data_IF_290703657621
#
_entry.id   IF_290703657621
#
_cell.length_a   1.000
_cell.length_b   1.000
_cell.length_c   1.000
_cell.angle_alpha   90.00
_cell.angle_beta   90.00
_cell.angle_gamma   90.00
#
_symmetry.space_group_name_H-M   'P 1'
#
loop_
_entity.id
_entity.type
_entity.pdbx_description
1 polymer ?
#
# COMPACT_ATOMS: atom_id res chain seq x y z
N UNK A 1 -6.77 20.90 -32.43
CA UNK A 1 -6.60 19.88 -32.11
C UNK A 1 -7.53 19.19 -31.04
N UNK A 2 -8.30 18.41 -31.39
CA UNK A 2 -9.09 17.51 -30.34
C UNK A 2 -9.06 17.08 -29.69
N UNK A 3 -8.71 17.08 -27.84
CA UNK A 3 -8.36 16.08 -27.01
C UNK A 3 -8.75 14.63 -27.36
N UNK A 4 -7.93 14.01 -27.54
CA UNK A 4 -8.11 12.45 -27.36
C UNK A 4 -9.10 11.69 -26.10
N UNK A 5 -8.42 12.63 -25.35
CA UNK A 5 -9.62 12.35 -23.57
C UNK A 5 -11.31 12.89 -23.80
N UNK A 6 -11.91 11.85 -23.31
CA UNK A 6 -13.02 12.02 -23.24
C UNK A 6 -13.30 12.56 -21.49
N UNK A 7 -13.93 13.47 -21.22
CA UNK A 7 -14.52 13.22 -19.82
C UNK A 7 -15.91 12.87 -19.57
N UNK A 8 -16.14 11.60 -19.19
CA UNK A 8 -16.90 11.06 -18.89
C UNK A 8 -18.13 11.36 -17.52
N UNK A 9 -17.67 11.88 -16.49
CA UNK A 9 -18.28 12.66 -15.33
C UNK A 9 -17.31 12.75 -14.48
N UNK A 10 -17.43 13.51 -13.29
CA UNK A 10 -16.91 13.89 -12.12
C UNK A 10 -17.09 12.85 -11.33
N UNK A 11 -15.90 12.68 -10.66
CA UNK A 11 -16.25 11.90 -9.17
C UNK A 11 -15.90 12.74 -8.32
N UNK A 12 -16.80 12.03 -7.23
CA UNK A 12 -16.73 12.66 -6.27
C UNK A 12 -15.54 12.60 -5.59
N UNK A 13 -14.74 13.64 -4.77
CA UNK A 13 -13.73 14.02 -3.60
C UNK A 13 -14.06 12.55 -2.62
N UNK A 14 -12.52 12.68 -2.30
CA UNK A 14 -12.15 11.97 -0.55
C UNK A 14 -12.95 12.31 0.35
N UNK A 15 -13.48 13.24 0.10
CA UNK A 15 -13.59 14.02 1.38
C UNK A 15 -15.47 14.18 1.33
N UNK A 16 -16.20 14.14 -0.19
CA UNK A 16 -17.76 13.83 0.05
C UNK A 16 -17.92 13.04 0.22
N UNK A 17 -16.85 11.49 0.04
CA UNK A 17 -16.97 10.08 -0.53
C UNK A 17 -17.67 9.93 1.21
N UNK A 18 -16.10 10.20 1.78
CA UNK A 18 -16.24 10.07 3.47
C UNK A 18 -17.69 10.30 3.87
N UNK A 19 -18.05 11.97 3.98
CA UNK A 19 -19.06 12.35 4.44
C UNK A 19 -20.41 11.31 4.07
N UNK A 20 -20.73 10.87 3.03
CA UNK A 20 -21.70 10.19 1.94
C UNK A 20 -21.54 8.60 3.38
N UNK A 21 -20.33 8.01 3.52
CA UNK A 21 -20.34 7.05 3.43
C UNK A 21 -19.38 6.93 5.21
N UNK A 22 -19.48 7.43 6.11
CA UNK A 22 -18.92 7.44 7.16
C UNK A 22 -18.53 6.49 7.77
N UNK A 23 -17.66 6.24 8.73
CA UNK A 23 -17.37 5.43 9.54
C UNK A 23 -17.49 5.45 10.57
N UNK A 24 -17.87 4.73 11.49
CA UNK A 24 -18.18 4.54 13.15
C UNK A 24 -16.96 4.71 13.77
N UNK A 25 -17.77 5.27 15.10
CA UNK A 25 -16.92 5.60 16.06
C UNK A 25 -15.96 4.39 16.58
N UNK A 26 -16.71 3.22 16.99
CA UNK A 26 -15.78 1.68 16.65
C UNK A 26 -14.79 1.67 15.41
N UNK A 27 -14.69 1.88 14.45
CA UNK A 27 -14.01 1.32 13.62
C UNK A 27 -12.33 2.46 13.05
N UNK A 28 -13.14 4.03 13.91
CA UNK A 28 -11.90 4.85 14.07
C UNK A 28 -11.29 4.46 15.16
N UNK A 29 -11.88 3.71 16.41
CA UNK A 29 -10.94 3.53 17.56
C UNK A 29 -10.36 1.91 17.24
N UNK A 30 -10.47 1.17 16.48
CA UNK A 30 -10.24 -0.52 16.27
C UNK A 30 -8.90 0.41 15.20
N UNK A 31 -9.10 1.22 14.20
CA UNK A 31 -7.81 1.80 13.84
C UNK A 31 -6.92 2.47 14.30
N UNK A 32 -7.39 3.37 14.84
CA UNK A 32 -6.34 4.41 15.67
C UNK A 32 -5.55 3.16 16.89
N UNK A 33 -5.93 2.35 17.37
CA UNK A 33 -5.43 0.80 18.14
C UNK A 33 -4.20 0.48 17.42
N UNK A 34 -4.78 -0.01 15.76
CA UNK A 34 -4.13 -1.21 15.57
C UNK A 34 -2.59 -0.10 14.49
N UNK A 35 -2.69 1.06 14.21
CA UNK A 35 -1.84 2.07 13.62
C UNK A 35 -0.74 2.27 14.57
N UNK A 36 -1.41 2.28 15.95
CA UNK A 36 -0.25 2.51 16.87
C UNK A 36 0.58 1.56 17.33
N UNK A 37 0.15 0.32 17.20
CA UNK A 37 1.03 -1.05 17.35
C UNK A 37 1.60 -1.20 15.90
N UNK A 38 1.02 -1.00 14.58
CA UNK A 38 1.91 -0.87 13.82
C UNK A 38 3.16 0.15 13.95
N UNK A 39 3.11 0.95 14.32
CA UNK A 39 3.78 2.19 14.81
C UNK A 39 5.20 1.76 15.68
N UNK A 40 4.76 1.08 16.77
CA UNK A 40 5.73 0.96 17.74
C UNK A 40 6.69 -0.48 17.06
N UNK A 41 5.96 -1.59 15.83
CA UNK A 41 6.20 -2.66 15.39
C UNK A 41 7.69 -1.70 14.65
N UNK A 42 7.21 -1.03 13.67
CA UNK A 42 8.38 -0.04 13.30
C UNK A 42 9.29 0.40 13.53
N UNK A 43 9.22 0.92 14.84
CA UNK A 43 9.79 1.90 15.70
C UNK A 43 10.77 1.12 16.60
N UNK A 44 10.98 -0.31 16.38
CA UNK A 44 11.52 -1.14 17.39
C UNK A 44 11.04 -1.09 19.15
N UNK A 45 9.86 -0.67 19.21
CA UNK A 45 9.20 -0.78 20.66
C UNK A 45 8.53 -2.18 20.89
N UNK A 46 8.11 -2.78 19.53
CA UNK A 46 7.31 -3.95 19.98
C UNK A 46 8.13 -5.19 18.95
N UNK A 47 8.36 -6.28 19.22
CA UNK A 47 8.98 -7.04 18.85
C UNK A 47 8.44 -7.91 17.83
N UNK A 48 7.02 -8.08 17.51
CA UNK A 48 6.48 -8.90 16.57
C UNK A 48 6.92 -8.85 15.30
N UNK A 49 6.99 -9.43 14.59
CA UNK A 49 6.76 -9.61 13.12
C UNK A 49 5.25 -9.27 12.29
N UNK A 50 5.12 -8.19 11.63
CA UNK A 50 4.64 -7.99 10.90
C UNK A 50 4.11 -9.10 9.52
N UNK A 51 2.93 -9.32 9.31
CA UNK A 51 2.64 -10.44 8.00
C UNK A 51 1.46 -9.87 7.26
N UNK A 52 1.90 -9.11 6.23
CA UNK A 52 1.18 -9.15 5.31
C UNK A 52 0.32 -10.02 4.47
N UNK A 53 -0.80 -10.63 4.47
CA UNK A 53 -1.10 -12.07 3.25
C UNK A 53 -2.61 -11.93 3.45
N UNK A 54 -2.79 -12.23 2.17
CA UNK A 54 -4.34 -12.42 1.64
C UNK A 54 -4.76 -12.43 -0.23
N UNK A 55 -5.46 -12.40 -1.05
CA UNK A 55 -5.81 -12.61 -1.69
C UNK A 55 -4.61 -11.38 -3.03
N UNK A 56 -4.14 -11.89 -4.01
CA UNK A 56 -3.71 -10.97 -5.13
C UNK A 56 -4.61 -10.33 -5.78
N UNK A 57 -6.22 -10.35 -5.98
CA UNK A 57 -6.99 -9.44 -5.75
C UNK A 57 -7.84 -9.47 -5.19
N UNK A 58 -9.03 -8.63 -4.70
CA UNK A 58 -10.36 -8.86 -4.09
C UNK A 58 -11.28 -8.41 -4.91
N UNK A 59 -11.87 -9.52 -5.96
CA UNK A 59 -13.05 -9.41 -6.93
C UNK A 59 -13.94 -9.93 -6.04
N UNK A 60 -14.27 -10.42 -5.13
CA UNK A 60 -15.50 -10.85 -4.32
C UNK A 60 -15.36 -10.61 -3.21
N UNK A 61 -16.38 -9.91 -2.22
CA UNK A 61 -16.58 -9.03 -1.12
C UNK A 61 -16.33 -10.38 -0.13
N UNK A 62 -17.70 -11.04 -0.40
CA UNK A 62 -18.17 -12.25 0.82
C UNK A 62 -16.73 -13.12 0.62
N UNK A 63 -15.96 -13.95 -0.38
CA UNK A 63 -14.78 -14.39 -0.26
C UNK A 63 -13.71 -13.45 0.47
N UNK A 64 -13.08 -12.44 0.25
CA UNK A 64 -12.53 -11.68 1.12
C UNK A 64 -12.99 -11.72 2.29
N UNK A 65 -14.23 -11.13 2.84
CA UNK A 65 -14.39 -11.32 4.37
C UNK A 65 -14.64 -12.55 5.09
N UNK A 66 -14.82 -14.08 4.06
CA UNK A 66 -14.46 -15.06 4.81
C UNK A 66 -13.14 -15.56 5.04
N UNK A 67 -12.37 -14.87 3.82
CA UNK A 67 -10.56 -15.22 4.52
C UNK A 67 -10.25 -14.69 5.44
N UNK A 68 -10.16 -13.27 5.77
CA UNK A 68 -10.43 -12.89 6.55
C UNK A 68 -11.06 -12.99 8.53
N UNK A 69 -11.85 -13.46 8.32
CA UNK A 69 -12.74 -14.31 9.53
C UNK A 69 -12.08 -15.30 9.70
N UNK A 70 -11.01 -15.94 9.13
CA UNK A 70 -10.66 -17.12 8.98
C UNK A 70 -9.22 -17.05 9.96
N UNK A 71 -8.62 -15.36 9.25
CA UNK A 71 -7.34 -15.10 9.40
C UNK A 71 -7.60 -14.29 11.07
N UNK A 72 -8.51 -13.61 11.82
CA UNK A 72 -8.87 -13.58 12.86
C UNK A 72 -8.34 -14.62 13.88
N UNK A 73 -9.21 -15.63 13.53
CA UNK A 73 -8.75 -16.90 14.24
C UNK A 73 -7.33 -17.36 14.44
N UNK A 74 -6.49 -17.26 13.45
CA UNK A 74 -5.25 -17.78 13.12
C UNK A 74 -4.61 -16.26 13.96
N UNK A 75 -4.94 -15.32 14.26
CA UNK A 75 -4.44 -14.17 15.07
C UNK A 75 -3.83 -14.54 16.39
N UNK A 76 -5.57 -14.82 16.51
CA UNK A 76 -5.36 -14.86 18.01
C UNK A 76 -4.63 -15.83 18.51
N UNK A 77 -3.62 -16.50 17.36
CA UNK A 77 -3.07 -17.64 18.15
C UNK A 77 -1.40 -17.71 18.22
N UNK A 78 -1.32 -16.37 17.57
CA UNK A 78 -0.27 -15.69 17.05
C UNK A 78 0.45 -14.58 17.64
N UNK A 79 -0.71 -13.80 18.08
CA UNK A 79 -0.44 -12.37 18.45
C UNK A 79 0.43 -11.94 19.49
N UNK A 80 1.15 -12.66 19.94
CA UNK A 80 2.63 -12.54 20.96
C UNK A 80 3.44 -12.74 20.22
N UNK A 81 3.67 -13.29 18.89
CA UNK A 81 4.93 -13.09 17.64
C UNK A 81 4.62 -12.59 16.64
N UNK A 82 3.07 -12.40 15.39
CA UNK A 82 2.88 -12.14 14.30
C UNK A 82 1.89 -11.25 14.79
N UNK A 83 1.81 -9.68 13.87
CA UNK A 83 1.07 -8.65 13.48
C UNK A 83 0.46 -9.14 12.33
N UNK A 84 -0.85 -9.36 12.31
CA UNK A 84 -1.31 -9.86 10.88
C UNK A 84 -2.23 -8.72 10.43
N UNK A 85 -1.10 -8.18 9.31
CA UNK A 85 -2.26 -7.53 7.90
C UNK A 85 -2.87 -7.75 7.16
N UNK A 86 -4.27 -7.81 7.06
CA UNK A 86 -4.90 -8.48 5.67
C UNK A 86 -4.47 -8.01 4.50
N UNK A 87 -4.13 -8.67 3.56
CA UNK A 87 -3.84 -8.04 2.36
C UNK A 87 -4.93 -7.85 1.23
N UNK A 88 -5.41 -7.02 1.25
CA UNK A 88 -6.89 -6.67 0.26
C UNK A 88 -6.61 -5.42 -0.88
N UNK A 89 -6.22 -5.95 -1.89
CA UNK A 89 -5.40 -5.70 -3.54
C UNK A 89 -6.67 -5.01 -3.83
N UNK A 90 -7.29 -4.03 -4.31
CA UNK A 90 -8.65 -3.66 -5.05
C UNK A 90 -8.21 -3.16 -6.26
N UNK A 91 -7.11 -2.94 -6.85
CA UNK A 91 -6.55 -2.31 -7.94
C UNK A 91 -5.93 -3.43 -8.65
N UNK A 92 -5.43 -3.55 -10.06
CA UNK A 92 -4.43 -4.37 -10.91
C UNK A 92 -4.26 -3.35 -11.76
N UNK A 93 -2.63 -3.01 -12.28
CA UNK A 93 -1.96 -2.28 -13.19
C UNK A 93 -2.56 -3.08 -14.41
N UNK A 94 -3.24 -2.98 -14.82
CA UNK A 94 -3.41 -3.88 -16.16
C UNK A 94 -3.90 -3.44 -17.70
N UNK A 95 -2.20 -2.46 -17.97
CA UNK A 95 -2.83 -1.08 -18.73
C UNK A 95 -2.24 -2.01 -20.31
N UNK A 96 -2.11 -3.31 -20.45
CA UNK A 96 -1.69 -3.89 -21.52
C UNK A 96 -3.92 -4.18 -22.19
N UNK A 97 -5.13 -3.99 -21.23
CA UNK A 97 -5.95 -4.06 -21.72
C UNK A 97 -6.90 -5.23 -21.20
N UNK A 98 -5.88 -6.19 -21.32
CA UNK A 98 -6.24 -7.85 -20.72
C UNK A 98 -6.34 -8.01 -19.40
N UNK A 99 -7.63 -8.98 -18.60
CA UNK A 99 -7.50 -9.67 -17.71
C UNK A 99 -8.45 -8.47 -16.38
N UNK A 100 -8.77 -8.84 -15.70
CA UNK A 100 -9.50 -7.96 -14.41
C UNK A 100 -8.79 -6.68 -13.81
N UNK A 101 -9.26 -5.81 -13.82
CA UNK A 101 -8.87 -4.65 -13.26
C UNK A 101 -8.46 -4.42 -11.86
N UNK A 102 -9.38 -4.82 -11.08
CA UNK A 102 -9.44 -4.39 -9.75
C UNK A 102 -10.53 -3.91 -9.10
N UNK A 103 -11.53 -4.28 -8.72
CA UNK A 103 -12.66 -3.44 -7.43
C UNK A 103 -13.05 -2.28 -8.10
N UNK A 104 -11.97 -1.29 -7.75
CA UNK A 104 -11.84 -0.12 -8.00
C UNK A 104 -12.33 0.47 -9.89
N UNK A 105 -12.00 -0.85 -10.77
CA UNK A 105 -12.49 -0.07 -11.79
C UNK A 105 -14.07 -1.14 -12.25
N UNK A 106 -13.86 -2.47 -11.66
CA UNK A 106 -14.59 -3.42 -12.13
C UNK A 106 -15.15 -3.80 -11.02
N UNK A 107 -16.56 -3.09 -9.87
CA UNK A 107 -16.55 -4.01 -8.46
C UNK A 107 -17.20 -5.05 -9.13
N UNK A 108 -18.23 -5.20 -10.39
CA UNK A 108 -18.87 -6.65 -10.18
C UNK A 108 -17.92 -7.36 -11.91
N UNK A 109 -17.11 -8.14 -11.74
CA UNK A 109 -16.26 -8.61 -12.57
C UNK A 109 -17.12 -9.27 -13.83
N UNK A 110 -18.22 -9.27 -13.71
CA UNK A 110 -19.19 -9.78 -15.46
C UNK A 110 -19.52 -8.68 -16.09
N UNK A 111 -19.61 -7.44 -15.31
CA UNK A 111 -19.87 -6.29 -15.95
C UNK A 111 -18.88 -5.03 -16.42
N UNK A 112 -18.82 -4.29 -17.17
CA UNK A 112 -18.50 -3.59 -17.55
C UNK A 112 -17.82 -2.37 -16.32
N UNK A 113 -16.70 -1.77 -16.45
CA UNK A 113 -16.21 -0.65 -15.58
C UNK A 113 -17.27 0.00 -15.70
N UNK A 114 -16.92 0.34 -13.96
CA UNK A 114 -17.76 1.94 -13.31
C UNK A 114 -16.54 2.29 -12.11
N UNK A 115 -16.33 3.25 -12.42
CA UNK A 115 -15.15 3.69 -11.48
C UNK A 115 -15.86 4.75 -10.04
N UNK A 116 -17.06 5.13 -10.27
CA UNK A 116 -17.76 5.49 -9.10
C UNK A 116 -18.44 4.50 -8.50
N UNK A 117 -18.89 3.45 -9.10
CA UNK A 117 -19.30 1.79 -8.52
C UNK A 117 -17.99 1.81 -7.30
N UNK A 118 -16.69 0.96 -7.99
CA UNK A 118 -15.57 0.89 -7.89
C UNK A 118 -15.17 1.79 -6.44
N UNK A 119 -15.27 2.80 -6.48
CA UNK A 119 -14.66 4.11 -5.06
C UNK A 119 -15.90 3.52 -4.40
N UNK A 120 -17.23 3.54 -4.41
CA UNK A 120 -17.94 2.69 -3.39
C UNK A 120 -17.85 1.72 -2.77
N UNK A 121 -17.56 0.58 -3.61
CA UNK A 121 -17.24 -0.59 -3.18
C UNK A 121 -16.27 -1.19 -2.20
N UNK A 122 -14.59 -0.22 -3.26
CA UNK A 122 -13.33 -0.48 -2.04
C UNK A 122 -13.92 0.20 -0.47
N UNK A 123 -14.35 1.19 -0.38
CA UNK A 123 -14.92 1.74 1.04
C UNK A 123 -15.88 0.89 1.59
N UNK A 124 -16.69 0.42 1.15
CA UNK A 124 -17.65 -0.66 1.79
C UNK A 124 -17.10 -1.67 2.37
N UNK A 125 -15.92 -2.67 1.28
CA UNK A 125 -14.92 -3.48 1.35
C UNK A 125 -14.54 -3.38 2.95
N UNK A 126 -13.51 -2.43 2.48
CA UNK A 126 -12.68 -1.85 3.54
C UNK A 126 -13.73 -1.91 5.23
N UNK A 127 -14.43 -1.07 5.12
CA UNK A 127 -15.17 -0.44 6.31
C UNK A 127 -15.82 -1.92 6.88
N UNK A 128 -16.49 -3.20 6.33
CA UNK A 128 -17.37 -4.20 6.50
C UNK A 128 -16.09 -4.76 6.88
N UNK A 129 -14.19 -4.96 6.17
CA UNK A 129 -13.38 -5.57 6.86
C UNK A 129 -12.90 -5.29 8.04
N UNK A 130 -12.89 -4.36 8.76
CA UNK A 130 -12.73 -3.51 10.23
C UNK A 130 -13.79 -3.81 11.34
N UNK A 131 -15.23 -3.76 10.78
CA UNK A 131 -16.40 -3.93 11.68
C UNK A 131 -16.97 -5.49 11.83
N UNK A 132 -16.49 -6.20 11.42
CA UNK A 132 -16.65 -7.90 11.24
C UNK A 132 -15.48 -8.72 11.42
N UNK A 133 -14.26 -7.71 11.61
CA UNK A 133 -12.85 -8.90 11.93
C UNK A 133 -12.25 -8.36 12.81
N UNK A 134 -11.86 -6.71 13.06
CA UNK A 134 -11.49 -6.40 14.15
C UNK A 134 -10.43 -5.61 13.55
N UNK A 135 -9.82 -6.12 12.07
CA UNK A 135 -8.36 -5.80 11.18
C UNK A 135 -9.05 -4.74 10.38
N UNK A 136 -7.60 -3.44 10.30
CA UNK A 136 -7.69 -2.58 9.34
C UNK A 136 -6.45 -3.90 8.24
N UNK A 137 -6.66 -2.95 7.45
CA UNK A 137 -5.66 -3.78 5.95
C UNK A 137 -4.54 -3.09 4.92
N UNK A 138 -4.07 -3.83 4.28
CA UNK A 138 -3.10 -3.07 3.75
C UNK A 138 -4.09 -2.98 1.91
N UNK A 139 -3.75 -1.70 1.04
CA UNK A 139 -3.76 -1.78 -0.49
C UNK A 139 -2.88 -1.51 -1.18
N UNK A 140 -2.50 -1.52 -2.37
CA UNK A 140 -1.49 -1.32 -2.87
C UNK A 140 -2.23 -0.04 -3.95
N UNK A 141 -1.52 1.42 -3.74
CA UNK A 141 -1.36 2.79 -4.47
C UNK A 141 -1.34 2.75 -5.78
N UNK A 142 -2.66 2.36 -6.06
CA UNK A 142 -2.06 2.05 -8.33
C UNK A 142 -2.38 3.76 -8.72
N UNK A 143 -2.98 4.58 -8.30
CA UNK A 143 -2.66 5.65 -8.55
C UNK A 143 -2.79 6.47 -7.11
N UNK A 144 -1.81 7.44 -7.48
CA UNK A 144 -1.78 8.74 -6.36
C UNK A 144 -2.75 8.57 -5.37
N UNK A 145 -3.95 8.87 -5.52
CA UNK A 145 -4.99 9.80 -5.23
C UNK A 145 -6.23 8.54 -4.40
N UNK A 146 -6.00 7.66 -5.37
CA UNK A 146 -6.84 6.32 -4.43
C UNK A 146 -6.62 5.74 -3.19
N UNK A 147 -5.75 5.85 -2.45
CA UNK A 147 -5.65 5.77 -0.87
C UNK A 147 -6.44 6.53 -0.25
N UNK A 148 -6.51 8.12 -0.85
CA UNK A 148 -7.29 9.01 -0.06
C UNK A 148 -8.79 8.38 0.41
N UNK A 149 -9.10 8.19 -0.12
CA UNK A 149 -10.69 7.41 -0.05
C UNK A 149 -10.75 6.03 0.64
N UNK A 150 -9.67 6.19 1.12
CA UNK A 150 -9.74 4.53 1.94
C UNK A 150 -8.54 5.05 3.27
N UNK A 151 -8.12 6.35 3.36
CA UNK A 151 -7.26 6.57 4.96
C UNK A 151 -7.68 6.86 6.05
N UNK A 152 -8.69 6.64 5.82
CA UNK A 152 -9.47 6.63 7.40
C UNK A 152 -10.39 4.97 7.72
N UNK A 153 -9.15 3.96 7.11
CA UNK A 153 -9.71 2.70 7.18
C UNK A 153 -8.37 1.47 6.74
N UNK A 154 -7.60 2.07 6.20
CA UNK A 154 -6.11 1.58 5.71
C UNK A 154 -5.17 1.62 6.65
N UNK A 155 -4.34 0.48 7.20
CA UNK A 155 -3.56 0.85 7.83
C UNK A 155 -1.84 0.23 7.35
N UNK A 156 -2.28 -0.29 5.79
CA UNK A 156 -0.64 -0.11 5.72
C UNK A 156 -0.80 -0.09 3.68
N UNK A 157 -0.12 0.57 2.96
CA UNK A 157 0.09 0.63 1.88
C UNK A 157 1.38 0.29 0.97
N UNK A 158 0.62 0.12 0.02
CA UNK A 158 2.23 -0.63 -0.90
C UNK A 158 2.61 0.70 -2.39
N UNK A 159 3.60 0.33 -2.68
CA UNK A 159 3.74 0.99 -3.65
C UNK A 159 4.34 -0.22 -4.61
N UNK A 160 3.26 -0.57 -5.81
CA UNK A 160 4.00 -1.24 -6.83
C UNK A 160 5.50 -0.89 -7.40
N UNK A 161 6.05 -2.42 -8.40
CA UNK A 161 7.23 -2.39 -8.93
C UNK A 161 6.98 -1.39 -9.95
N UNK A 162 5.79 -0.84 -10.55
CA UNK A 162 5.89 -0.24 -11.73
C UNK A 162 5.41 0.87 -11.76
N UNK A 163 5.27 1.29 -10.32
CA UNK A 163 4.88 2.73 -9.67
C UNK A 163 6.05 3.65 -8.95
N UNK A 164 6.94 2.58 -8.26
CA UNK A 164 7.90 3.17 -8.22
C UNK A 164 9.35 3.70 -8.25
N UNK A 165 8.97 4.09 -9.36
CA UNK A 165 9.69 4.85 -10.47
C UNK A 165 8.84 6.56 -10.36
N UNK A 166 7.69 6.14 -10.21
CA UNK A 166 6.66 7.53 -10.72
C UNK A 166 6.84 8.70 -9.20
N UNK A 167 7.45 9.86 -10.11
CA UNK A 167 7.11 10.86 -8.80
C UNK A 167 6.22 11.26 -8.08
N UNK A 168 5.03 10.87 -8.73
CA UNK A 168 4.07 11.13 -7.98
C UNK A 168 3.12 10.74 -6.73
N UNK A 169 3.99 8.97 -7.49
CA UNK A 169 3.69 8.24 -6.22
C UNK A 169 5.02 8.80 -5.22
N UNK A 170 5.83 8.54 -5.18
CA UNK A 170 6.99 9.17 -4.17
C UNK A 170 6.30 10.58 -3.15
N UNK A 171 5.77 11.28 -3.57
CA UNK A 171 5.38 12.62 -3.62
C UNK A 171 4.83 12.65 -2.43
N UNK A 172 3.63 11.42 -3.06
CA UNK A 172 2.41 11.22 -2.24
C UNK A 172 2.51 10.46 -1.13
N UNK A 173 3.24 9.55 -1.16
CA UNK A 173 4.02 8.14 -0.11
C UNK A 173 4.26 9.39 1.44
N UNK A 174 4.78 10.44 1.22
CA UNK A 174 5.58 10.75 1.75
C UNK A 174 4.55 12.03 3.07
N UNK A 175 3.60 12.38 2.24
CA UNK A 175 2.19 12.52 2.64
C UNK A 175 1.10 11.50 3.36
N UNK A 176 1.66 10.88 3.69
CA UNK A 176 0.66 9.15 4.07
C UNK A 176 1.19 8.64 5.70
N UNK A 177 0.10 9.02 6.60
CA UNK A 177 0.40 9.40 7.33
C UNK A 177 0.55 7.71 8.35
N UNK A 178 0.51 6.69 7.52
CA UNK A 178 0.65 5.16 7.50
C UNK A 178 1.83 4.36 7.27
N UNK A 179 2.41 3.17 7.18
CA UNK A 179 3.20 2.81 6.36
C UNK A 179 3.14 2.59 4.90
N UNK A 180 4.06 2.90 4.40
CA UNK A 180 4.40 2.95 2.93
C UNK A 180 5.43 1.77 2.41
N UNK A 181 5.29 0.44 1.84
CA UNK A 181 6.38 -0.26 1.74
C UNK A 181 6.53 0.32 -0.25
N UNK A 182 7.86 0.38 -0.67
CA UNK A 182 8.55 0.89 -1.74
C UNK A 182 8.65 -0.65 -2.30
N UNK A 183 8.34 -1.03 -3.14
CA UNK A 183 8.67 -2.30 -3.61
C UNK A 183 10.10 -2.15 -4.66
N UNK A 184 10.97 -3.05 -4.62
CA UNK A 184 12.09 -2.70 -5.62
C UNK A 184 11.77 -3.07 -7.41
N UNK A 185 12.04 -2.14 -8.47
CA UNK A 185 11.46 -2.05 -9.79
C UNK A 185 11.05 -3.58 -10.14
N UNK A 186 10.78 -3.70 -11.40
CA UNK A 186 10.58 -5.31 -12.04
C UNK A 186 11.96 -5.75 -12.14
N UNK A 187 12.90 -4.94 -12.56
CA UNK A 187 14.30 -4.93 -12.83
C UNK A 187 15.11 -5.35 -11.71
N UNK A 188 14.69 -5.08 -10.24
CA UNK A 188 15.44 -5.30 -9.50
C UNK A 188 16.49 -4.53 -8.53
N UNK A 189 16.32 -3.01 -9.60
CA UNK A 189 17.24 -2.34 -9.57
C UNK A 189 17.00 -2.00 -7.64
N UNK A 190 18.14 -1.94 -6.68
CA UNK A 190 17.71 -1.46 -5.27
C UNK A 190 18.34 -0.32 -5.36
N UNK A 191 18.47 0.76 -5.98
CA UNK A 191 19.08 1.81 -5.85
C UNK A 191 17.77 2.80 -5.94
N UNK A 192 17.18 2.34 -7.08
CA UNK A 192 15.51 3.02 -7.69
C UNK A 192 14.55 2.47 -6.26
N UNK A 193 14.56 2.01 -5.78
CA UNK A 193 13.95 1.37 -4.31
C UNK A 193 14.78 2.40 -3.07
N UNK A 194 15.90 2.27 -2.75
CA UNK A 194 15.98 3.30 -1.89
C UNK A 194 15.78 4.88 -2.31
N UNK A 195 16.18 5.39 -3.50
CA UNK A 195 15.85 6.80 -3.91
C UNK A 195 14.71 6.71 -3.59
N UNK A 196 13.73 5.89 -3.74
CA UNK A 196 11.96 6.26 -3.55
C UNK A 196 11.97 6.24 -2.08
N UNK A 197 12.60 5.67 -1.27
CA UNK A 197 12.09 5.84 0.23
C UNK A 197 12.41 6.92 0.81
N UNK A 198 13.87 7.17 0.74
CA UNK A 198 14.78 8.65 1.01
C UNK A 198 13.32 9.81 0.04
N UNK A 199 13.00 9.82 -1.13
CA UNK A 199 12.06 10.78 -1.44
C UNK A 199 10.55 10.74 -0.27
N UNK A 200 10.25 9.69 0.08
CA UNK A 200 9.04 9.07 0.78
C UNK A 200 9.14 9.75 2.09
N UNK A 201 10.22 9.48 2.68
CA UNK A 201 10.68 10.18 4.54
C UNK A 201 10.85 11.57 3.96
N UNK A 202 11.23 12.58 3.25
CA UNK A 202 11.30 13.98 2.77
C UNK A 202 10.17 14.78 2.91
N UNK A 203 10.11 16.04 3.46
CA UNK A 203 8.68 16.64 3.17
C UNK A 203 9.17 17.55 1.76
N UNK A 204 8.26 17.63 1.08
CA UNK A 204 7.87 18.02 -0.31
C UNK A 204 6.80 19.12 -0.45
N UNK A 205 6.95 20.44 -1.55
CA UNK A 205 6.03 20.89 -1.83
C UNK A 205 5.75 20.76 -3.12
N UNK A 206 4.54 20.24 -3.99
CA UNK A 206 3.94 20.19 -5.26
C UNK A 206 2.86 19.97 -5.53
N UNK A 207 2.48 19.91 -6.73
CA UNK A 207 1.09 19.83 -7.48
C UNK A 207 0.18 18.58 -7.81
N UNK A 208 -0.37 18.66 -6.74
CA UNK A 208 -1.52 17.73 -6.14
C UNK A 208 -3.13 17.80 -6.22
N UNK A 209 -3.57 17.42 -7.72
CA UNK A 209 -4.98 17.64 -7.99
C UNK A 209 -5.86 19.02 -8.17
N UNK A 210 -5.09 19.81 -8.24
CA UNK A 210 -4.79 20.93 -9.16
C UNK A 210 -4.50 21.93 -7.63
N UNK A 211 -3.81 21.56 -6.75
CA UNK A 211 -3.97 22.46 -5.59
C UNK A 211 -1.98 21.84 -5.42
N UNK A 212 -1.51 23.10 -4.76
CA UNK A 212 0.07 23.44 -4.48
C UNK A 212 -0.02 23.12 -2.75
N UNK A 213 0.28 21.70 -2.75
CA UNK A 213 0.39 21.14 -1.55
C UNK A 213 1.77 20.74 -0.74
N UNK A 214 1.70 20.69 0.59
CA UNK A 214 3.38 20.19 1.35
C UNK A 214 2.95 18.92 1.97
N UNK A 215 4.14 18.20 2.33
CA UNK A 215 4.19 17.16 2.93
C UNK A 215 5.15 17.56 3.83
N UNK A 216 5.21 16.24 4.99
CA UNK A 216 6.41 16.20 6.05
C UNK A 216 7.44 15.07 6.11
N UNK A 217 7.07 14.33 5.05
CA UNK A 217 7.82 13.36 4.98
C UNK A 217 7.17 12.19 5.54
N UNK A 218 7.72 10.86 5.53
CA UNK A 218 6.79 9.24 6.01
C UNK A 218 7.91 8.76 6.78
N UNK A 219 8.09 8.90 7.82
CA UNK A 219 9.17 8.20 8.34
C UNK A 219 9.10 6.77 8.64
N UNK A 220 7.84 5.95 8.23
CA UNK A 220 7.50 4.34 7.86
C UNK A 220 7.60 4.26 6.11
N UNK A 221 8.21 4.76 5.47
CA UNK A 221 8.52 4.51 4.60
C UNK A 221 9.50 3.26 4.58
N UNK A 222 9.38 2.48 3.53
CA UNK A 222 10.38 0.94 3.99
C UNK A 222 10.60 0.49 2.66
N UNK A 223 11.53 -0.27 2.54
CA UNK A 223 11.72 -1.31 1.15
C UNK A 223 10.72 -2.66 1.57
N UNK A 224 10.33 -2.78 0.19
CA UNK A 224 9.84 -4.10 0.11
C UNK A 224 10.59 -5.01 -0.84
N UNK A 225 11.33 -6.03 -0.65
CA UNK A 225 12.30 -7.02 -1.88
C UNK A 225 10.85 -7.97 -2.33
N UNK A 226 10.97 -8.37 -3.45
CA UNK A 226 9.78 -8.85 -4.37
C UNK A 226 10.61 -9.65 -5.42
N UNK A 227 11.92 -9.74 -5.49
CA UNK A 227 12.17 -10.42 -6.38
C UNK A 227 12.76 -10.02 -7.76
N UNK A 228 13.29 -9.94 -9.12
CA UNK A 228 12.84 -9.18 -9.98
C UNK A 228 12.98 -10.27 -11.30
N UNK A 229 13.03 -9.86 -12.74
CA UNK A 229 13.06 -10.25 -13.79
C UNK A 229 14.78 -9.94 -14.62
N UNK A 230 15.13 -10.88 -14.71
CA UNK A 230 16.48 -11.00 -15.57
C UNK A 230 16.11 -10.64 -17.00
N UNK A 231 17.47 -10.23 -17.48
CA UNK A 231 17.31 -9.40 -19.14
C UNK A 231 17.42 -11.35 -19.56
N UNK A 232 16.71 -12.23 -18.95
CA UNK A 232 16.77 -13.23 -20.38
C UNK A 232 15.11 -13.54 -19.95
N UNK A 233 14.75 -12.79 -18.79
CA UNK A 233 13.10 -13.41 -18.58
C UNK A 233 12.53 -14.06 -17.14
N UNK A 234 14.09 -14.46 -16.81
CA UNK A 234 13.83 -15.45 -15.60
C UNK A 234 13.36 -14.76 -14.41
N UNK A 235 12.41 -15.39 -13.61
CA UNK A 235 12.05 -14.46 -11.97
C UNK A 235 13.34 -14.78 -11.23
N UNK A 236 13.74 -13.97 -10.14
CA UNK A 236 15.01 -14.53 -9.23
C UNK A 236 14.16 -13.71 -8.61
N UNK A 237 14.84 -14.49 -7.15
CA UNK A 237 14.47 -13.66 -5.56
C UNK A 237 15.74 -13.11 -5.39
N UNK A 238 15.30 -12.27 -4.49
CA UNK A 238 16.49 -11.33 -4.19
C UNK A 238 16.08 -11.20 -2.59
N UNK A 239 15.78 -12.21 -1.65
CA UNK A 239 15.72 -11.92 -0.40
C UNK A 239 16.52 -13.05 0.22
N UNK A 240 17.46 -13.27 -0.09
CA UNK A 240 18.55 -14.11 0.40
C UNK A 240 19.34 -13.34 1.84
N UNK A 241 19.55 -14.14 2.43
CA UNK A 241 20.49 -13.46 3.46
C UNK A 241 21.50 -12.47 3.15
N UNK A 242 22.21 -12.60 2.07
CA UNK A 242 23.45 -11.58 1.59
C UNK A 242 22.80 -10.08 0.55
N UNK A 243 21.35 -10.74 0.36
CA UNK A 243 20.50 -9.78 -0.25
C UNK A 243 19.70 -8.65 0.33
N UNK A 244 19.47 -9.36 1.91
CA UNK A 244 19.02 -8.34 2.81
C UNK A 244 20.08 -7.84 3.93
N UNK A 245 21.24 -8.23 4.06
CA UNK A 245 21.98 -7.72 4.29
C UNK A 245 22.87 -6.60 3.67
N UNK A 246 22.85 -6.77 2.44
CA UNK A 246 23.44 -5.67 1.58
C UNK A 246 22.09 -4.87 1.18
N UNK A 247 21.38 -5.05 1.78
CA UNK A 247 19.81 -3.92 2.15
C UNK A 247 19.98 -3.04 3.26
N UNK A 248 20.50 -3.79 4.17
CA UNK A 248 20.34 -3.13 5.40
C UNK A 248 21.80 -2.22 5.20
N UNK A 249 22.98 -2.72 4.63
CA UNK A 249 24.42 -1.84 4.90
C UNK A 249 23.69 -0.37 3.80
N UNK A 250 22.98 -0.70 2.97
CA UNK A 250 22.83 0.84 2.02
C UNK A 250 21.86 1.37 3.17
N UNK A 251 21.07 0.92 3.83
CA UNK A 251 20.40 1.62 5.01
C UNK A 251 21.34 2.77 5.74
N UNK A 252 22.45 1.41 6.19
CA UNK A 252 23.84 2.25 7.34
C UNK A 252 24.31 3.63 6.32
N UNK A 253 24.81 3.27 5.39
CA UNK A 253 25.53 4.11 3.99
C UNK A 253 25.17 5.34 3.92
N UNK A 254 23.77 5.73 3.71
CA UNK A 254 22.79 6.23 3.38
C UNK A 254 22.76 7.72 5.15
N UNK A 255 22.39 6.55 6.42
CA UNK A 255 22.82 7.28 7.39
C UNK A 255 24.02 7.72 7.41
N UNK A 256 24.91 7.51 7.44
CA UNK A 256 26.29 7.46 7.69
C UNK A 256 26.82 9.28 6.64
N UNK A 257 26.38 8.62 5.74
CA UNK A 257 26.43 10.32 4.44
C UNK A 257 26.30 11.43 4.98
N UNK A 258 25.37 11.29 6.32
CA UNK A 258 24.75 12.73 6.50
C UNK A 258 24.51 13.53 5.43
N UNK A 259 24.28 13.11 4.22
CA UNK A 259 23.14 13.91 3.48
C UNK A 259 21.54 13.36 3.54
N UNK A 260 21.58 13.23 4.32
CA UNK A 260 20.23 12.36 4.77
C UNK A 260 19.84 11.32 5.65
N UNK A 261 19.15 11.25 6.45
CA UNK A 261 18.69 10.37 7.52
C UNK A 261 17.67 9.22 7.41
N UNK A 262 17.54 8.65 6.93
CA UNK A 262 16.05 7.16 6.72
C UNK A 262 16.24 7.03 8.41
N UNK A 263 14.58 6.80 8.79
CA UNK A 263 14.31 6.55 10.09
C UNK A 263 13.50 4.57 9.99
N UNK A 264 13.60 4.35 11.06
CA UNK A 264 13.07 3.30 11.23
C UNK A 264 13.50 2.15 10.37
N UNK A 265 14.63 2.14 9.62
CA UNK A 265 15.20 0.70 8.72
C UNK A 265 14.04 -0.42 9.04
N UNK A 266 13.33 -0.65 7.82
CA UNK A 266 12.92 -1.46 7.87
C UNK A 266 12.42 -2.41 6.61
N UNK A 267 12.61 -3.68 6.93
CA UNK A 267 12.27 -4.54 5.19
C UNK A 267 11.30 -5.38 5.39
N UNK A 268 10.22 -5.40 4.68
CA UNK A 268 9.15 -6.80 3.78
C UNK A 268 10.08 -7.60 3.17
N UNK A 269 10.03 -8.87 3.06
CA UNK A 269 9.82 -9.75 2.13
C UNK A 269 8.65 -10.67 1.34
N UNK A 270 8.48 -10.26 0.08
CA UNK A 270 7.18 -10.20 -0.78
C UNK A 270 7.71 -11.46 -1.35
N UNK A 271 7.33 -12.86 -0.60
CA UNK A 271 7.97 -14.02 -1.16
C UNK A 271 6.90 -14.86 -2.33
N UNK A 272 5.62 -14.06 -2.64
CA UNK A 272 4.93 -14.30 -3.71
C UNK A 272 5.38 -13.89 -5.13
N UNK A 273 6.36 -13.14 -5.66
CA UNK A 273 6.15 -12.87 -7.11
C UNK A 273 7.84 -13.79 -7.78
N UNK A 274 8.61 -14.60 -7.13
CA UNK A 274 9.99 -14.76 -7.24
C UNK A 274 9.95 -16.06 -7.20
#
# INVERSE_FOLDING_TARGET
>A
MEMEMEFLRKLPTPQELKEQFPVSTEVVAVKAQRDEEIRNIFEGKDDRLILVIGPCSADNEDAVIDYISRLRTVQEKVKDKIFIIPRIYTNKPRTIGVGYKGMLHQPDPEKKEDMLKGIIAIRELHTRAVKETGFTCADEMLYPENHRYLSDLLSYVAVGARSVEDQQHRLTASGVGIPVGMKNPTGGDISVMMNSMIAAQHGHTFLYRGWEVTTTGNPYAHAILRGYVDKFGRNIPNYHYEDLQNLLEHYEDVNASQQTTLANPAVIVDTNHS
#
